data_IF_986595203699
#
_entry.id   IF_986595203699
#
_cell.length_a   1.000
_cell.length_b   1.000
_cell.length_c   1.000
_cell.angle_alpha   90.00
_cell.angle_beta   90.00
_cell.angle_gamma   90.00
#
_symmetry.space_group_name_H-M   'P 1'
#
loop_
_entity.id
_entity.type
_entity.pdbx_description
1 polymer ?
#
# COMPACT_ATOMS: atom_id res chain seq x y z
N UNK A 1 21.66 -56.07 21.64
CA UNK A 1 21.02 -57.77 21.17
C UNK A 1 19.71 -57.51 21.81
N UNK A 2 18.88 -57.56 20.97
CA UNK A 2 17.25 -58.51 20.88
C UNK A 2 17.32 -59.17 21.90
N UNK A 3 16.07 -59.31 22.42
CA UNK A 3 14.90 -59.82 21.93
C UNK A 3 13.31 -58.56 22.69
N UNK A 4 12.37 -57.60 22.09
CA UNK A 4 11.06 -58.68 21.32
C UNK A 4 10.43 -59.72 22.60
N UNK A 5 8.84 -58.56 22.91
CA UNK A 5 7.56 -58.71 22.76
C UNK A 5 6.41 -58.34 23.28
N UNK A 6 5.34 -57.69 22.72
CA UNK A 6 4.17 -57.79 22.95
C UNK A 6 2.78 -57.59 24.12
N UNK A 7 2.42 -56.41 23.30
CA UNK A 7 0.66 -56.14 24.07
C UNK A 7 -0.04 -57.48 24.35
N UNK A 8 -1.31 -57.30 24.44
CA UNK A 8 -2.68 -56.06 24.38
C UNK A 8 -3.30 -56.07 25.90
N UNK A 9 -3.97 -55.28 25.55
CA UNK A 9 -5.56 -54.82 25.73
C UNK A 9 -6.11 -54.07 25.85
N UNK A 10 -7.67 -53.41 24.78
CA UNK A 10 -8.53 -53.83 24.44
C UNK A 10 -9.59 -53.08 25.35
N UNK A 11 -10.71 -52.74 24.40
CA UNK A 11 -11.74 -51.92 25.08
C UNK A 11 -12.17 -50.89 25.68
N UNK A 12 -12.27 -49.58 25.27
CA UNK A 12 -13.74 -49.18 25.06
C UNK A 12 -14.14 -48.11 24.34
N UNK A 13 -15.22 -48.11 23.53
CA UNK A 13 -15.89 -47.37 23.01
C UNK A 13 -16.60 -46.02 23.21
N UNK A 14 -16.86 -44.94 23.30
CA UNK A 14 -17.64 -43.79 23.27
C UNK A 14 -18.51 -43.77 22.22
N UNK A 15 -20.16 -43.97 22.69
CA UNK A 15 -21.29 -43.54 21.60
C UNK A 15 -20.93 -42.18 20.98
N UNK A 16 -21.34 -42.33 19.83
CA UNK A 16 -21.65 -41.11 18.98
C UNK A 16 -23.30 -40.90 20.06
N UNK A 17 -23.34 -39.40 21.07
CA UNK A 17 -24.38 -39.02 20.94
C UNK A 17 -24.62 -37.96 20.23
N UNK A 18 -26.39 -37.74 19.55
CA UNK A 18 -26.85 -36.67 18.50
C UNK A 18 -26.74 -35.28 19.59
N UNK A 19 -25.78 -34.48 19.23
CA UNK A 19 -26.09 -33.15 19.09
C UNK A 19 -26.48 -32.15 17.67
N UNK A 20 -28.05 -32.29 18.12
CA UNK A 20 -28.87 -31.04 17.29
C UNK A 20 -28.48 -29.63 17.23
N UNK A 21 -28.24 -29.74 15.50
CA UNK A 21 -28.72 -28.68 14.95
C UNK A 21 -29.21 -27.51 15.82
N UNK A 22 -28.37 -26.58 16.32
CA UNK A 22 -28.46 -25.18 16.51
C UNK A 22 -28.16 -24.40 14.81
N UNK A 23 -28.83 -24.22 13.86
CA UNK A 23 -28.62 -23.26 13.00
C UNK A 23 -28.73 -22.11 13.65
N UNK A 24 -27.48 -21.72 13.74
CA UNK A 24 -27.73 -19.69 14.45
C UNK A 24 -28.23 -19.08 12.84
N UNK A 25 -28.90 -19.13 12.86
CA UNK A 25 -29.73 -17.89 12.10
C UNK A 25 -29.11 -16.32 11.80
N UNK A 26 -28.24 -16.47 10.89
CA UNK A 26 -27.01 -15.58 11.07
C UNK A 26 -28.03 -14.33 9.91
N UNK A 27 -28.46 -13.48 11.07
CA UNK A 27 -29.45 -12.43 10.30
C UNK A 27 -28.57 -11.91 8.74
N UNK A 28 -29.56 -11.53 7.81
CA UNK A 28 -29.06 -11.36 6.36
C UNK A 28 -28.05 -9.42 7.30
N UNK A 29 -27.03 -9.45 6.65
CA UNK A 29 -26.42 -8.33 7.31
C UNK A 29 -26.81 -7.02 5.89
N UNK A 30 -27.43 -6.09 6.45
CA UNK A 30 -27.32 -4.60 5.54
C UNK A 30 -26.82 -4.46 5.02
N UNK A 31 -27.20 -5.19 3.28
CA UNK A 31 -26.33 -4.81 2.27
C UNK A 31 -25.37 -3.70 2.05
N UNK A 32 -24.44 -3.66 1.46
CA UNK A 32 -23.23 -2.57 1.64
C UNK A 32 -23.82 -1.37 0.96
N UNK A 33 -24.59 -0.36 1.51
CA UNK A 33 -24.87 0.56 0.60
C UNK A 33 -23.34 0.68 -0.46
N UNK A 34 -24.00 0.69 -2.16
CA UNK A 34 -23.08 0.23 -3.11
C UNK A 34 -23.34 2.19 -3.17
N UNK A 35 -22.17 3.15 -2.69
CA UNK A 35 -22.24 4.48 -2.94
C UNK A 35 -22.24 4.20 -4.37
N UNK A 36 -23.18 4.96 -5.14
CA UNK A 36 -23.15 5.09 -6.34
C UNK A 36 -21.94 5.73 -7.46
N UNK A 37 -21.24 5.16 -8.14
CA UNK A 37 -20.10 5.45 -8.84
C UNK A 37 -20.52 6.86 -8.98
N UNK A 38 -20.05 7.79 -8.57
CA UNK A 38 -20.13 9.05 -9.64
C UNK A 38 -19.78 9.12 -11.04
N UNK A 39 -20.70 9.36 -11.89
CA UNK A 39 -20.16 9.43 -13.36
C UNK A 39 -19.31 10.52 -13.48
N UNK A 40 -17.89 10.49 -13.12
CA UNK A 40 -17.37 11.21 -13.28
C UNK A 40 -16.49 11.10 -14.77
N UNK A 41 -16.80 12.08 -15.41
CA UNK A 41 -16.31 11.92 -16.96
C UNK A 41 -14.57 12.50 -16.75
N UNK A 42 -13.53 12.12 -16.74
CA UNK A 42 -12.30 12.30 -17.10
C UNK A 42 -11.67 13.10 -16.62
N UNK A 43 -11.96 13.50 -15.34
CA UNK A 43 -11.00 14.58 -14.65
C UNK A 43 -9.89 13.98 -13.82
N UNK A 44 -8.64 13.81 -14.55
CA UNK A 44 -7.85 13.24 -14.25
C UNK A 44 -7.13 13.53 -12.74
N UNK A 45 -7.93 12.56 -11.82
CA UNK A 45 -7.16 12.77 -10.21
C UNK A 45 -6.19 12.69 -10.43
N UNK A 46 -5.60 14.02 -9.56
CA UNK A 46 -4.40 13.86 -9.11
C UNK A 46 -4.27 13.88 -7.52
N UNK A 47 -3.06 12.88 -7.00
CA UNK A 47 -2.99 12.30 -5.80
C UNK A 47 -2.23 13.15 -5.22
N UNK A 48 -1.58 13.18 -3.71
CA UNK A 48 -0.38 13.52 -3.53
C UNK A 48 -0.11 13.20 -1.71
N UNK A 49 1.36 12.88 -1.46
CA UNK A 49 1.61 12.49 -0.30
C UNK A 49 2.51 13.59 0.11
N UNK A 50 2.45 14.29 1.55
CA UNK A 50 3.66 15.18 2.00
C UNK A 50 4.49 13.87 3.04
N UNK A 51 5.51 14.33 2.28
CA UNK A 51 7.02 13.11 3.36
C UNK A 51 7.36 14.07 3.90
N UNK A 52 8.00 13.15 5.19
CA UNK A 52 8.89 13.81 6.24
C UNK A 52 9.91 12.66 6.60
N UNK A 53 11.32 13.50 7.19
CA UNK A 53 11.85 12.19 8.07
C UNK A 53 11.37 12.21 9.66
N UNK A 54 11.27 11.58 10.31
CA UNK A 54 10.94 10.81 11.45
C UNK A 54 12.31 11.13 11.94
N UNK A 55 12.38 12.07 13.46
CA UNK A 55 13.72 12.15 14.11
C UNK A 55 13.94 10.68 14.91
N UNK A 56 12.92 9.58 15.16
CA UNK A 56 12.85 8.61 15.96
C UNK A 56 11.87 7.79 14.72
N UNK A 57 13.08 6.66 14.73
CA UNK A 57 12.38 5.04 14.22
C UNK A 57 11.50 4.24 14.99
N UNK A 58 11.74 4.89 16.13
CA UNK A 58 10.76 3.77 17.05
C UNK A 58 8.98 4.70 17.38
N UNK A 59 9.21 5.85 17.00
CA UNK A 59 7.71 6.11 17.45
C UNK A 59 6.93 5.59 16.68
N UNK A 60 6.00 4.65 17.49
CA UNK A 60 5.06 3.91 16.98
C UNK A 60 3.21 4.70 17.71
N UNK A 61 2.43 5.11 16.77
CA UNK A 61 1.70 5.43 17.72
C UNK A 61 1.66 7.07 18.01
N UNK A 62 0.54 7.81 17.61
CA UNK A 62 0.80 9.24 18.22
C UNK A 62 1.49 9.62 19.55
N UNK A 63 2.01 10.95 19.52
CA UNK A 63 1.12 12.03 19.28
C UNK A 63 1.76 13.63 18.72
N UNK A 64 3.03 13.01 18.56
CA UNK A 64 3.97 14.15 17.98
C UNK A 64 5.08 13.80 17.31
N UNK A 65 4.51 12.65 16.23
CA UNK A 65 5.91 12.93 15.19
C UNK A 65 6.65 14.38 14.58
N UNK A 66 7.94 15.25 15.25
CA UNK A 66 8.60 15.96 15.01
C UNK A 66 9.56 15.35 13.64
N UNK A 67 9.51 16.03 13.10
CA UNK A 67 10.26 15.57 11.52
C UNK A 67 10.93 16.38 10.78
N UNK A 68 11.41 16.73 9.78
CA UNK A 68 12.05 17.62 8.46
C UNK A 68 11.02 16.97 7.68
N UNK A 69 10.30 18.12 6.59
CA UNK A 69 9.74 17.93 5.90
C UNK A 69 10.75 17.68 4.77
N UNK A 70 10.54 16.79 3.98
CA UNK A 70 11.12 16.49 2.54
C UNK A 70 10.76 16.64 0.86
N UNK A 71 9.62 17.19 0.80
CA UNK A 71 8.64 17.68 0.05
C UNK A 71 7.20 17.07 0.08
N UNK A 72 6.68 17.37 -1.69
CA UNK A 72 5.36 16.69 -1.68
C UNK A 72 5.51 16.11 -2.61
N UNK A 73 5.30 14.41 -2.59
CA UNK A 73 4.88 13.92 -4.14
C UNK A 73 3.56 14.17 -4.59
N UNK A 74 3.17 14.78 -5.91
CA UNK A 74 2.07 14.30 -6.32
C UNK A 74 1.92 13.34 -7.62
N UNK A 75 0.89 13.12 -7.72
CA UNK A 75 0.87 11.93 -8.59
C UNK A 75 -0.46 12.42 -9.86
N UNK A 76 -0.49 12.32 -10.87
CA UNK A 76 -1.85 12.27 -11.79
C UNK A 76 -1.92 10.72 -11.93
N UNK A 77 -2.83 10.08 -11.60
CA UNK A 77 -3.62 8.95 -11.57
C UNK A 77 -4.27 8.84 -13.14
N UNK A 78 -3.30 7.67 -13.88
CA UNK A 78 -4.24 7.35 -15.20
C UNK A 78 -5.66 6.91 -14.92
N UNK A 79 -6.46 7.00 -13.63
CA UNK A 79 -7.71 6.02 -13.17
C UNK A 79 -8.73 6.48 -14.11
N UNK A 80 -9.03 5.39 -15.15
CA UNK A 80 -10.34 4.45 -15.31
C UNK A 80 -10.36 3.21 -15.92
N UNK A 81 -9.14 3.47 -17.40
CA UNK A 81 -9.27 2.55 -18.27
C UNK A 81 -8.14 1.34 -18.41
N UNK A 82 -7.98 1.52 -17.29
CA UNK A 82 -6.55 0.34 -17.21
C UNK A 82 -7.12 -0.25 -15.87
N UNK A 83 -6.89 -0.13 -15.14
CA UNK A 83 -6.64 -0.15 -13.17
C UNK A 83 -7.63 0.44 -12.28
N UNK A 84 -9.05 0.65 -12.75
CA UNK A 84 -9.62 1.59 -12.15
C UNK A 84 -10.09 1.03 -10.59
N UNK A 85 -10.28 -0.19 -10.20
CA UNK A 85 -10.42 -1.16 -8.53
C UNK A 85 -9.00 -0.42 -7.88
N UNK A 86 -7.71 -0.46 -8.45
CA UNK A 86 -6.61 -0.31 -8.18
C UNK A 86 -6.62 1.15 -7.35
N UNK A 87 -6.87 2.04 -8.95
CA UNK A 87 -7.01 3.44 -9.07
C UNK A 87 -7.69 3.87 -7.52
N UNK A 88 -9.06 3.66 -7.84
CA UNK A 88 -10.33 4.35 -6.97
C UNK A 88 -9.66 3.89 -5.44
N UNK A 89 -8.95 2.39 -5.17
CA UNK A 89 -8.38 2.21 -4.15
C UNK A 89 -7.64 3.08 -3.53
N UNK A 90 -6.20 2.79 -3.98
CA UNK A 90 -5.47 4.44 -3.92
C UNK A 90 -6.02 5.33 -3.37
N UNK A 91 -6.72 6.24 -4.30
CA UNK A 91 -7.64 7.21 -3.88
C UNK A 91 -8.25 7.29 -3.05
N UNK A 92 -9.34 6.25 -2.14
CA UNK A 92 -9.73 6.27 -1.26
C UNK A 92 -9.16 6.46 0.04
N UNK A 93 -7.95 5.09 -0.24
CA UNK A 93 -6.94 5.31 1.04
C UNK A 93 -6.02 7.02 0.75
N UNK A 94 -5.93 7.84 -0.02
CA UNK A 94 -5.16 8.95 0.18
C UNK A 94 -6.28 10.13 0.81
N UNK A 95 -7.49 9.86 0.56
CA UNK A 95 -8.42 10.87 0.74
C UNK A 95 -9.10 10.16 2.28
N UNK A 96 -9.00 9.21 2.68
CA UNK A 96 -9.59 8.41 3.90
C UNK A 96 -11.02 8.31 3.82
N UNK A 97 -11.30 8.51 2.48
CA UNK A 97 -13.18 8.04 2.51
C UNK A 97 -13.90 7.57 3.08
N UNK A 98 -13.24 6.33 2.63
CA UNK A 98 -13.84 5.08 3.64
C UNK A 98 -13.50 5.29 5.28
N UNK A 99 -14.71 5.45 5.84
CA UNK A 99 -14.96 5.63 7.24
C UNK A 99 -13.44 4.92 8.46
N UNK A 100 -12.54 6.22 8.65
CA UNK A 100 -11.67 5.99 9.85
C UNK A 100 -10.20 6.19 9.18
N UNK A 101 -9.19 6.20 10.19
CA UNK A 101 -7.83 6.81 9.68
C UNK A 101 -7.24 5.07 9.96
N UNK A 102 -8.02 4.20 9.69
CA UNK A 102 -7.32 2.68 9.70
C UNK A 102 -7.22 2.03 7.67
N UNK A 103 -7.93 3.41 7.11
CA UNK A 103 -7.96 3.19 5.89
C UNK A 103 -7.04 4.33 5.28
N UNK A 104 -6.27 4.87 5.87
CA UNK A 104 -5.08 5.74 5.16
C UNK A 104 -3.69 5.55 5.02
N UNK A 105 -3.38 5.98 4.37
CA UNK A 105 -1.58 6.34 4.14
C UNK A 105 -1.04 7.19 4.77
N UNK A 106 -2.12 7.87 5.59
CA UNK A 106 -1.25 9.07 6.27
C UNK A 106 -0.54 7.81 7.81
N UNK A 107 0.76 8.73 7.97
CA UNK A 107 1.89 8.01 9.17
C UNK A 107 2.08 6.29 8.57
N UNK A 108 2.18 6.06 6.74
CA UNK A 108 2.30 5.18 6.37
C UNK A 108 4.22 5.25 6.39
N UNK A 109 5.08 4.26 6.28
CA UNK A 109 6.28 3.95 6.07
C UNK A 109 6.84 3.46 4.80
N UNK A 110 7.78 4.65 4.17
CA UNK A 110 8.45 4.38 3.36
C UNK A 110 9.83 3.45 3.49
N UNK A 111 10.10 2.03 2.87
CA UNK A 111 10.92 0.96 2.97
C UNK A 111 11.52 1.17 1.62
N UNK A 112 12.95 0.93 1.43
CA UNK A 112 13.53 1.30 0.37
C UNK A 112 13.05 -0.31 -0.34
N UNK A 113 13.28 0.02 -1.50
CA UNK A 113 13.23 -1.35 -2.92
C UNK A 113 14.01 -2.73 -2.89
N UNK A 114 14.07 -3.54 -3.36
CA UNK A 114 14.85 -4.31 -3.41
C UNK A 114 16.43 -3.95 -3.12
N UNK A 115 17.75 -4.40 -3.00
CA UNK A 115 18.95 -4.17 -2.86
C UNK A 115 19.35 -3.59 -4.75
N UNK A 116 19.17 -4.41 -5.76
CA UNK A 116 19.19 -4.27 -6.73
C UNK A 116 18.68 -2.64 -7.33
N UNK A 117 17.59 -2.14 -7.01
CA UNK A 117 16.81 -1.21 -7.40
C UNK A 117 16.88 0.06 -6.24
N UNK A 118 17.48 0.35 -5.31
CA UNK A 118 17.38 0.78 -4.04
C UNK A 118 17.49 1.96 -4.23
N UNK A 119 18.46 2.36 -5.31
CA UNK A 119 18.40 3.74 -6.09
C UNK A 119 17.43 4.34 -6.52
N UNK A 120 16.25 3.57 -7.07
CA UNK A 120 15.20 4.16 -7.83
C UNK A 120 13.62 3.65 -7.60
N UNK A 121 13.83 3.00 -6.29
CA UNK A 121 12.31 2.38 -5.50
C UNK A 121 12.83 2.75 -4.45
N UNK A 122 11.20 3.35 -4.08
CA UNK A 122 10.75 3.48 -2.78
C UNK A 122 9.26 2.45 -2.07
N UNK A 123 9.13 2.09 -1.36
CA UNK A 123 7.82 1.24 -1.50
C UNK A 123 7.10 1.95 0.35
N UNK A 124 6.19 2.29 -0.26
CA UNK A 124 5.34 2.58 0.86
C UNK A 124 4.48 1.59 1.66
N UNK A 125 4.48 1.25 2.53
CA UNK A 125 3.58 0.27 2.93
C UNK A 125 2.73 0.70 3.83
N UNK A 126 1.45 0.39 2.91
CA UNK A 126 -0.26 0.81 3.82
C UNK A 126 -0.07 -0.29 4.56
N UNK A 127 -1.71 -0.18 5.29
CA UNK A 127 -2.09 -0.87 6.28
C UNK A 127 -2.68 -2.32 6.27
N UNK A 128 -1.83 -2.90 5.02
CA UNK A 128 -2.59 -4.00 4.95
C UNK A 128 -4.26 -4.20 4.52
N UNK A 129 -5.01 -3.06 4.40
CA UNK A 129 -6.72 -3.10 4.50
C UNK A 129 -7.08 -2.18 2.70
N UNK A 130 -7.26 -2.90 2.19
CA UNK A 130 -8.17 -2.42 0.79
C UNK A 130 -9.28 -1.29 1.19
N UNK A 131 -9.43 -0.24 1.23
CA UNK A 131 -10.57 0.76 0.88
C UNK A 131 -11.69 0.39 0.12
N UNK A 132 -11.19 -0.62 -1.37
CA UNK A 132 -12.22 -1.10 -2.25
C UNK A 132 -12.62 -2.43 -2.05
N UNK A 133 -13.81 -3.06 -2.00
CA UNK A 133 -14.22 -4.20 -1.54
C UNK A 133 -14.07 -4.78 -0.19
N UNK A 134 -13.84 -6.08 0.04
CA UNK A 134 -13.39 -6.39 1.48
C UNK A 134 -12.35 -6.20 1.83
N UNK A 135 -11.91 -6.08 3.22
CA UNK A 135 -10.84 -5.43 3.46
C UNK A 135 -10.02 -6.29 3.54
N UNK A 136 -9.58 -7.44 3.64
CA UNK A 136 -9.07 -8.33 4.13
C UNK A 136 -8.74 -9.00 2.44
N UNK A 137 -9.98 -8.86 1.51
CA UNK A 137 -9.78 -9.63 -0.39
C UNK A 137 -8.52 -8.86 -0.27
N UNK A 138 -8.24 -9.91 -1.42
CA UNK A 138 -6.87 -8.70 -2.23
C UNK A 138 -8.19 -8.17 -3.48
N UNK A 139 -7.33 -6.97 -3.52
CA UNK A 139 -7.19 -6.37 -5.18
C UNK A 139 -7.87 -7.47 -6.73
N UNK A 140 -8.85 -8.25 -6.56
CA UNK A 140 -8.67 -9.09 -7.61
C UNK A 140 -9.84 -8.43 -8.76
N UNK A 141 -8.56 -8.43 -9.77
CA UNK A 141 -9.40 -8.42 -11.12
C UNK A 141 -7.92 -9.45 -12.35
N UNK A 142 -7.71 -10.25 -11.86
CA UNK A 142 -6.51 -10.48 -12.80
C UNK A 142 -7.36 -10.96 -14.13
N UNK A 143 -8.42 -10.67 -14.64
CA UNK A 143 -9.12 -10.77 -15.70
C UNK A 143 -8.74 -9.70 -16.45
N UNK A 144 -9.10 -8.36 -16.27
CA UNK A 144 -8.60 -6.99 -17.24
C UNK A 144 -7.34 -7.06 -16.91
N UNK A 145 -6.24 -7.65 -16.31
CA UNK A 145 -4.86 -6.60 -16.40
C UNK A 145 -4.29 -7.65 -17.63
N UNK A 146 -5.18 -8.95 -18.16
CA UNK A 146 -4.76 -9.76 -19.51
C UNK A 146 -4.67 -8.29 -21.01
N UNK A 147 -5.73 -7.19 -21.17
CA UNK A 147 -6.09 -6.38 -21.78
C UNK A 147 -4.81 -4.95 -21.61
N UNK A 148 -3.66 -5.37 -20.65
CA UNK A 148 -3.08 -3.92 -20.30
C UNK A 148 -1.35 -4.50 -20.70
N UNK A 149 -0.95 -5.65 -20.69
CA UNK A 149 0.03 -6.23 -20.69
C UNK A 149 1.56 -5.49 -21.79
N UNK A 150 2.14 -5.01 -21.39
CA UNK A 150 3.57 -4.46 -22.17
C UNK A 150 4.87 -5.55 -22.17
N UNK A 151 5.22 -6.24 -23.20
CA UNK A 151 6.28 -7.15 -23.05
C UNK A 151 7.42 -5.96 -22.63
N UNK A 152 8.23 -6.49 -21.98
CA UNK A 152 9.73 -5.81 -22.03
C UNK A 152 10.42 -6.80 -22.70
N UNK A 153 11.56 -6.18 -23.18
CA UNK A 153 12.81 -6.53 -24.01
C UNK A 153 13.34 -7.45 -23.10
N UNK A 154 13.34 -9.06 -23.36
CA UNK A 154 14.39 -10.17 -22.64
C UNK A 154 13.42 -10.70 -21.68
N UNK A 155 12.17 -10.30 -22.23
CA UNK A 155 10.89 -11.37 -21.31
C UNK A 155 10.37 -11.10 -20.25
N UNK A 156 9.08 -11.45 -19.88
CA UNK A 156 7.64 -10.49 -18.48
C UNK A 156 7.29 -9.19 -19.18
N UNK A 157 6.07 -9.08 -18.14
CA UNK A 157 5.80 -7.90 -18.86
C UNK A 157 5.49 -6.64 -17.54
N UNK A 158 5.49 -5.29 -17.88
CA UNK A 158 4.11 -4.82 -16.86
C UNK A 158 3.13 -4.13 -17.43
N UNK A 159 2.25 -3.67 -16.76
CA UNK A 159 1.03 -3.46 -16.66
C UNK A 159 0.80 -2.02 -16.79
N UNK A 160 -0.18 -1.42 -17.33
CA UNK A 160 -0.52 0.16 -17.49
C UNK A 160 -0.14 1.51 -17.79
N UNK A 161 -0.01 2.47 -17.68
CA UNK A 161 0.19 3.75 -18.61
C UNK A 161 2.02 3.39 -19.33
N UNK A 162 1.60 3.51 -20.48
CA UNK A 162 3.22 3.39 -21.13
C UNK A 162 4.28 4.64 -21.20
N UNK A 163 5.36 4.02 -20.52
CA UNK A 163 6.77 4.59 -20.50
C UNK A 163 6.85 5.23 -21.62
N UNK A 164 7.01 6.51 -22.05
CA UNK A 164 7.97 6.86 -23.14
C UNK A 164 9.51 7.00 -22.29
N UNK A 165 10.15 6.32 -23.58
CA UNK A 165 11.95 6.15 -22.83
C UNK A 165 12.19 7.50 -22.52
N UNK A 166 11.70 8.34 -23.41
CA UNK A 166 12.76 9.95 -23.61
C UNK A 166 11.95 11.08 -23.25
N UNK A 167 10.84 10.44 -22.69
CA UNK A 167 10.24 11.81 -22.08
C UNK A 167 10.47 11.58 -20.37
N UNK A 168 11.24 12.57 -20.29
CA UNK A 168 12.06 13.20 -18.71
C UNK A 168 10.53 13.43 -17.75
N UNK A 169 9.03 13.64 -18.38
CA UNK A 169 8.01 14.17 -17.36
C UNK A 169 7.83 12.67 -17.37
N UNK A 170 7.97 11.78 -17.20
CA UNK A 170 7.31 10.38 -17.04
C UNK A 170 8.63 9.18 -15.84
N UNK A 171 9.61 9.70 -15.97
CA UNK A 171 10.37 9.71 -15.28
C UNK A 171 10.70 8.85 -13.83
N UNK A 172 9.44 9.56 -13.05
CA UNK A 172 9.02 9.45 -12.05
C UNK A 172 7.70 8.59 -11.58
N UNK A 173 7.38 7.18 -11.34
CA UNK A 173 5.74 7.00 -11.25
C UNK A 173 5.28 6.27 -10.14
N UNK A 174 4.35 6.42 -10.35
CA UNK A 174 3.51 5.53 -9.07
C UNK A 174 3.09 4.45 -9.72
N UNK A 175 3.27 2.97 -9.17
CA UNK A 175 2.91 1.50 -9.48
C UNK A 175 2.20 0.86 -8.21
N UNK A 176 1.38 0.12 -8.92
CA UNK A 176 0.77 -1.07 -7.62
C UNK A 176 1.89 -2.58 -8.10
N UNK A 177 2.11 -3.49 -6.81
CA UNK A 177 2.36 -5.13 -7.13
C UNK A 177 1.15 -5.55 -7.84
N UNK A 178 1.15 -6.10 -8.74
CA UNK A 178 -0.23 -6.95 -9.34
C UNK A 178 0.28 -8.28 -9.43
N UNK A 179 1.53 -8.81 -9.09
CA UNK A 179 1.75 -10.28 -8.96
C UNK A 179 2.81 -10.48 -7.41
N UNK A 180 2.85 -11.57 -7.31
CA UNK A 180 3.84 -11.89 -6.02
C UNK A 180 3.40 -11.10 -4.69
N UNK A 181 4.83 -10.94 -4.34
CA UNK A 181 4.67 -10.39 -2.95
C UNK A 181 3.63 -9.03 -2.05
N UNK A 182 2.89 -8.76 -2.07
CA UNK A 182 1.84 -7.46 -1.68
C UNK A 182 1.01 -7.16 -2.92
N UNK A 183 0.67 -7.89 -3.70
CA UNK A 183 -0.91 -8.41 -4.87
C UNK A 183 -1.43 -7.86 -4.31
N UNK A 184 -2.60 -6.92 -4.88
CA UNK A 184 -3.86 -6.67 -4.07
C UNK A 184 -3.64 -6.18 -2.21
N UNK A 185 -2.84 -5.49 -2.16
CA UNK A 185 -3.23 -5.12 -0.61
C UNK A 185 -2.53 -3.61 -1.21
N UNK A 186 -2.49 -2.87 0.23
CA UNK A 186 -2.25 -1.23 0.23
C UNK A 186 -0.66 -1.03 0.13
N UNK A 187 -0.29 -1.68 -0.59
CA UNK A 187 1.53 -1.14 -0.63
C UNK A 187 1.42 -0.46 -2.36
N UNK A 188 2.35 0.54 -2.08
CA UNK A 188 2.76 1.26 -3.19
C UNK A 188 4.04 1.42 -3.70
N UNK A 189 4.52 0.83 -4.86
CA UNK A 189 5.78 1.21 -5.74
C UNK A 189 5.95 2.91 -6.28
N UNK A 190 6.87 3.38 -5.54
CA UNK A 190 7.75 4.62 -6.13
C UNK A 190 8.66 4.59 -6.91
N UNK A 191 8.78 4.66 -8.12
CA UNK A 191 9.78 4.42 -9.20
C UNK A 191 10.39 5.49 -9.57
N UNK A 192 11.69 5.98 -9.80
CA UNK A 192 11.85 6.80 -10.44
C UNK A 192 13.46 6.72 -11.37
N UNK A 193 13.90 7.83 -12.27
CA UNK A 193 14.97 7.97 -12.87
C UNK A 193 14.68 6.27 -13.95
N UNK A 194 13.52 6.14 -14.58
CA UNK A 194 13.27 4.90 -15.71
C UNK A 194 13.55 5.32 -17.01
N UNK A 195 14.02 6.55 -17.16
CA UNK A 195 14.08 7.24 -18.77
C UNK A 195 15.70 7.20 -18.52
N UNK A 196 16.56 7.12 -17.80
CA UNK A 196 18.17 7.06 -17.57
C UNK A 196 18.41 5.71 -16.84
N UNK A 197 17.64 5.01 -16.34
CA UNK A 197 17.87 3.58 -15.82
C UNK A 197 18.36 2.75 -16.96
N UNK A 198 19.04 2.22 -17.31
CA UNK A 198 19.93 0.79 -17.92
C UNK A 198 18.47 -0.33 -17.95
N UNK A 199 18.31 -0.84 -18.95
CA UNK A 199 17.17 -1.24 -19.90
C UNK A 199 16.98 -2.77 -18.64
N UNK A 200 17.81 -3.62 -18.19
CA UNK A 200 17.55 -4.25 -17.04
C UNK A 200 17.64 -4.10 -15.58
N UNK A 201 17.43 -2.58 -15.43
CA UNK A 201 17.12 -1.90 -14.32
C UNK A 201 15.84 -1.67 -14.28
N UNK A 202 15.52 -1.13 -15.56
CA UNK A 202 13.84 -0.68 -15.67
C UNK A 202 12.99 -2.07 -15.83
N UNK A 203 13.77 -2.56 -16.03
CA UNK A 203 12.65 -4.53 -16.17
C UNK A 203 12.74 -4.93 -14.70
N UNK A 204 13.64 -4.92 -13.64
CA UNK A 204 13.72 -5.23 -13.04
C UNK A 204 12.39 -4.76 -12.09
N UNK A 205 12.26 -2.85 -11.95
CA UNK A 205 11.41 -1.92 -11.65
C UNK A 205 10.34 -2.31 -11.69
N UNK A 206 9.73 -2.56 -13.26
CA UNK A 206 8.94 -2.45 -13.23
C UNK A 206 8.22 -4.08 -13.80
N UNK A 207 8.80 -5.04 -13.72
CA UNK A 207 8.19 -6.53 -13.77
C UNK A 207 7.22 -6.81 -12.20
N UNK A 208 6.06 -7.08 -12.81
CA UNK A 208 5.15 -7.61 -11.66
C UNK A 208 4.33 -6.61 -11.32
N UNK A 209 4.62 -5.44 -11.91
CA UNK A 209 4.00 -3.50 -11.09
C UNK A 209 3.20 -3.83 -12.73
N UNK A 210 2.23 -2.61 -12.22
CA UNK A 210 1.13 -1.72 -12.59
C UNK A 210 1.65 -0.28 -12.50
N UNK A 211 1.60 0.49 -13.39
CA UNK A 211 1.40 1.51 -13.17
C UNK A 211 0.23 2.29 -13.26
N UNK A 212 0.13 2.93 -12.50
CA UNK A 212 -1.53 3.52 -11.98
C UNK A 212 -0.92 5.19 -12.19
N UNK A 213 0.24 5.72 -11.63
CA UNK A 213 -0.09 7.23 -11.85
C UNK A 213 1.24 7.64 -12.08
N UNK A 214 1.35 8.73 -12.81
CA UNK A 214 2.62 9.71 -13.51
C UNK A 214 2.98 10.37 -12.63
N UNK A 215 4.19 11.04 -11.98
CA UNK A 215 4.40 12.61 -11.40
C UNK A 215 4.06 13.48 -12.23
N UNK A 216 3.93 14.60 -11.33
CA UNK A 216 3.22 15.66 -12.17
C UNK A 216 4.18 17.13 -11.14
N UNK A 217 4.91 17.37 -12.22
CA UNK A 217 5.76 18.51 -11.85
C UNK A 217 6.96 18.05 -11.72
N UNK A 218 8.16 18.99 -11.38
CA UNK A 218 9.59 18.81 -10.81
C UNK A 218 9.72 18.74 -9.64
N UNK A 219 8.88 19.27 -8.57
CA UNK A 219 9.04 19.36 -7.38
C UNK A 219 9.17 17.84 -6.31
N UNK A 220 8.14 16.84 -7.82
CA UNK A 220 7.80 15.58 -7.21
C UNK A 220 9.14 14.78 -7.26
N UNK A 221 10.01 15.30 -8.08
CA UNK A 221 11.19 14.72 -8.30
C UNK A 221 12.36 15.13 -7.61
N UNK A 222 12.58 15.90 -7.38
CA UNK A 222 13.07 16.65 -6.08
C UNK A 222 13.17 15.94 -4.69
N UNK A 223 11.56 15.92 -4.45
CA UNK A 223 11.23 15.28 -2.86
C UNK A 223 11.51 13.59 -3.43
N UNK A 224 11.36 13.03 -4.59
CA UNK A 224 12.21 11.80 -4.75
C UNK A 224 13.33 11.29 -4.56
N UNK A 225 13.80 12.30 -4.57
CA UNK A 225 15.78 11.96 -4.53
C UNK A 225 15.94 12.23 -3.42
N UNK A 226 15.18 13.37 -2.39
CA UNK A 226 15.26 13.25 -0.98
C UNK A 226 14.86 12.45 -0.32
N UNK A 227 13.69 11.76 -0.65
CA UNK A 227 13.01 10.44 0.06
C UNK A 227 14.22 9.15 -0.19
N UNK A 228 14.88 8.95 -1.33
CA UNK A 228 15.91 7.80 -1.35
C UNK A 228 16.75 8.07 -0.79
N UNK A 229 17.41 9.25 -0.48
CA UNK A 229 18.74 10.17 -0.16
C UNK A 229 18.39 9.85 1.70
N UNK A 230 17.18 9.94 2.29
CA UNK A 230 16.82 9.23 3.47
C UNK A 230 17.14 8.07 3.91
N UNK A 231 16.02 7.22 2.73
CA UNK A 231 16.24 5.39 2.70
C UNK A 231 17.05 4.85 2.71
N UNK A 232 18.26 5.80 1.88
CA UNK A 232 20.05 5.11 1.93
C UNK A 232 20.46 5.07 3.28
N UNK A 233 20.35 6.38 3.59
CA UNK A 233 20.94 7.13 5.65
C UNK A 233 20.24 6.09 6.63
N UNK A 234 19.31 5.14 5.82
CA UNK A 234 18.40 4.41 6.67
C UNK A 234 18.15 5.62 8.06
N UNK A 235 17.54 6.47 7.70
CA UNK A 235 16.71 7.38 8.21
C UNK A 235 15.41 6.45 8.19
N UNK A 236 14.18 6.92 9.30
CA UNK A 236 12.81 6.84 8.85
C UNK A 236 12.19 7.63 8.35
N UNK A 237 11.21 7.04 6.90
CA UNK A 237 10.66 8.34 6.51
C UNK A 237 9.29 7.47 6.21
N UNK A 238 8.24 8.75 6.22
CA UNK A 238 6.89 8.65 6.55
C UNK A 238 5.85 9.32 5.37
N UNK A 239 4.74 9.18 5.41
CA UNK A 239 3.94 9.98 4.79
C UNK A 239 3.11 10.76 6.13
N UNK A 240 2.83 12.48 6.38
CA UNK A 240 2.50 12.82 7.23
C UNK A 240 1.49 13.46 6.65
N UNK A 241 0.90 13.66 5.66
CA UNK A 241 -0.41 13.64 4.89
C UNK A 241 -0.67 13.25 3.97
N UNK A 242 -1.79 12.88 3.15
CA UNK A 242 -1.92 12.51 2.08
C UNK A 242 -3.02 12.83 1.54
N UNK A 243 -3.70 12.86 0.40
CA UNK A 243 -4.98 13.46 -0.35
C UNK A 243 -4.97 13.60 -1.76
N UNK A 244 -6.27 13.97 -2.14
CA UNK A 244 -6.50 14.59 -3.33
C UNK A 244 -6.28 15.99 -3.82
N UNK A 245 -5.62 16.48 -4.90
CA UNK A 245 -5.35 17.41 -5.44
C UNK A 245 -6.27 17.59 -6.61
N UNK A 246 -7.34 19.03 -6.54
CA UNK A 246 -8.60 19.34 -7.50
C UNK A 246 -7.75 20.40 -8.44
N UNK A 247 -8.38 20.50 -9.47
CA UNK A 247 -7.74 21.41 -10.55
C UNK A 247 -8.01 23.28 -9.94
N UNK A 248 -8.58 23.57 -8.95
CA UNK A 248 -8.67 25.12 -8.33
C UNK A 248 -7.32 25.04 -7.23
N UNK A 249 -6.60 24.24 -6.64
CA UNK A 249 -5.54 23.84 -6.08
C UNK A 249 -6.29 23.50 -4.90
N UNK A 250 -7.43 23.34 -4.67
CA UNK A 250 -8.21 22.87 -3.32
C UNK A 250 -7.57 21.80 -2.99
N UNK A 251 -7.44 20.72 -1.43
CA UNK A 251 -7.44 19.93 -0.88
C UNK A 251 -8.45 19.14 -0.92
N UNK A 252 -8.83 17.60 -0.80
CA UNK A 252 -9.61 17.06 0.23
C UNK A 252 -8.45 15.79 1.01
N UNK A 253 -7.50 16.88 2.04
CA UNK A 253 -7.33 15.70 3.01
C UNK A 253 -8.70 15.84 4.19
N UNK A 254 -8.73 14.68 4.95
CA UNK A 254 -9.11 14.03 5.84
C UNK A 254 -7.99 13.77 6.67
N UNK A 255 -8.08 14.88 7.75
CA UNK A 255 -6.96 15.33 8.37
C UNK A 255 -7.47 14.18 9.62
N UNK A 256 -6.59 13.37 9.68
CA UNK A 256 -7.25 11.82 10.92
C UNK A 256 -6.21 12.38 11.46
N UNK A 257 -7.24 12.79 12.40
CA UNK A 257 -6.35 14.06 13.85
C UNK A 257 -6.82 12.70 15.07
N UNK A 258 -5.52 11.90 14.73
CA UNK A 258 -5.24 11.26 15.30
C UNK A 258 -5.32 11.51 17.14
N UNK A 259 -6.34 10.85 17.79
CA UNK A 259 -6.43 11.40 19.46
C UNK A 259 -5.59 10.04 19.75
N UNK A 260 -4.64 10.73 20.12
CA UNK A 260 -3.87 9.71 21.36
C UNK A 260 -4.48 9.09 21.87
N UNK A 261 -4.35 7.62 22.10
CA UNK A 261 -4.96 6.49 23.21
C UNK A 261 -4.29 7.55 24.48
N UNK A 262 -5.15 7.59 25.64
CA UNK A 262 -4.83 8.45 27.01
C UNK A 262 -3.57 7.83 27.02
N UNK A 263 -2.23 8.41 27.34
CA UNK A 263 -1.25 7.54 28.12
C UNK A 263 -1.72 7.21 29.26
N UNK A 264 -1.73 5.96 28.84
CA UNK A 264 -2.31 5.32 30.50
C UNK A 264 -0.91 5.00 31.48
N UNK A 265 -1.22 6.12 32.20
CA UNK A 265 0.04 6.11 32.97
C UNK A 265 0.75 4.68 33.79
N UNK A 266 1.78 4.19 32.73
CA UNK A 266 2.36 3.14 32.86
C UNK A 266 2.78 2.94 34.29
N UNK A 267 2.47 2.15 35.58
CA UNK A 267 3.43 2.78 36.62
C UNK A 267 4.56 2.68 36.46
N UNK A 268 5.57 3.61 37.00
CA UNK A 268 6.64 3.69 37.14
C UNK A 268 7.55 2.61 37.99
N UNK A 269 6.46 1.70 38.15
CA UNK A 269 7.58 0.82 39.57
C UNK A 269 7.39 -0.69 39.40
N UNK A 270 7.43 -0.90 38.02
CA UNK A 270 8.15 -2.39 37.83
C UNK A 270 9.29 -2.59 37.85
N UNK A 271 9.77 -3.13 39.63
CA UNK A 271 11.24 -3.53 39.18
C UNK A 271 11.82 -4.49 38.65
N UNK A 272 13.07 -4.49 38.29
CA UNK A 272 13.74 -5.46 37.14
C UNK A 272 13.61 -6.79 37.84
N UNK A 273 13.04 -7.86 37.16
CA UNK A 273 13.06 -9.07 37.67
C UNK A 273 14.57 -9.63 37.67
N UNK A 274 15.19 -10.05 38.45
CA UNK A 274 15.98 -10.47 39.27
C UNK A 274 16.48 -11.85 38.60
#
# INVERSE_FOLDING_TARGET
MIWLLCAPASFAQPKPGLLSSLAATEAPRPASTIIPARDSTSASSRIYFDVLTLSSPRARGSAAFKGSPLGRLVFRLSGAALLPQHSANVRMLCTGERTGCAYSYSWCRFEPGAPKTRGHHAVLRGKGRNAVGRSDSLISDDKSLSRCERPLVGGGAYYGVELDSDDAATDTVLAVPVRGAGKGTSRLSFLTGLAGAPEATRRRLLLDQAVIGVADGGETAEAMHALLAGLRERKAVAVSSCGELFENGSTSAIRCMFVPAPEEDLPDDVPPAS
#
